data_IF_667316364635
#
_entry.id   IF_667316364635
#
_cell.length_a   1.000
_cell.length_b   1.000
_cell.length_c   1.000
_cell.angle_alpha   90.00
_cell.angle_beta   90.00
_cell.angle_gamma   90.00
#
_symmetry.space_group_name_H-M   'P 1'
#
loop_
_entity.id
_entity.type
_entity.pdbx_description
1 polymer ?
#
# COMPACT_ATOMS: atom_id res chain seq x y z
N UNK A 1 -19.98 9.74 24.37
CA UNK A 1 -19.02 10.49 22.89
C UNK A 1 -18.37 9.47 21.77
N UNK A 2 -19.05 9.61 20.62
CA UNK A 2 -18.73 9.07 19.86
C UNK A 2 -17.78 8.57 19.24
N UNK A 3 -16.88 9.72 19.21
CA UNK A 3 -15.42 10.12 18.41
C UNK A 3 -14.24 9.12 19.44
N UNK A 4 -14.19 9.87 20.74
CA UNK A 4 -13.80 8.51 21.55
C UNK A 4 -14.28 6.80 21.75
N UNK A 5 -15.37 6.32 21.71
CA UNK A 5 -15.41 5.43 21.31
C UNK A 5 -14.99 4.73 20.25
N UNK A 6 -15.18 5.32 18.71
CA UNK A 6 -14.77 5.16 17.50
C UNK A 6 -13.18 5.18 17.79
N UNK A 7 -12.38 5.53 18.08
CA UNK A 7 -10.72 5.69 18.36
C UNK A 7 -10.56 4.78 19.08
N UNK A 8 -10.82 4.32 20.00
CA UNK A 8 -10.80 3.18 21.01
C UNK A 8 -11.10 1.92 20.66
N UNK A 9 -11.87 1.48 19.58
CA UNK A 9 -12.46 0.48 19.14
C UNK A 9 -11.76 0.33 17.91
N UNK A 10 -11.47 1.33 17.31
CA UNK A 10 -9.90 1.06 16.03
C UNK A 10 -8.68 0.78 16.40
N UNK A 11 -8.20 1.06 17.85
CA UNK A 11 -6.93 1.10 18.21
C UNK A 11 -7.77 -0.54 18.87
N UNK A 12 -8.39 -1.29 19.66
CA UNK A 12 -8.66 -2.44 20.16
C UNK A 12 -8.62 -3.58 18.88
N UNK A 13 -9.13 -2.89 17.89
CA UNK A 13 -9.14 -3.65 16.74
C UNK A 13 -7.50 -4.12 15.98
N UNK A 14 -6.83 -2.80 16.21
CA UNK A 14 -5.84 -2.96 15.51
C UNK A 14 -4.63 -4.19 16.41
N UNK A 15 -5.26 -3.74 17.67
CA UNK A 15 -4.26 -4.96 18.60
C UNK A 15 -4.11 -6.14 18.38
N UNK A 16 -6.18 -6.18 18.17
CA UNK A 16 -6.32 -7.98 18.43
C UNK A 16 -5.79 -8.06 16.93
N UNK A 17 -5.84 -7.85 15.90
CA UNK A 17 -5.57 -7.69 14.67
C UNK A 17 -3.88 -8.42 14.60
N UNK A 18 -2.93 -7.21 15.40
CA UNK A 18 -1.65 -7.92 15.75
C UNK A 18 -1.29 -9.08 16.51
N UNK A 19 -2.12 -9.45 17.70
CA UNK A 19 -2.12 -10.56 18.81
C UNK A 19 -2.36 -11.78 17.77
N UNK A 20 -3.50 -11.49 16.47
CA UNK A 20 -3.67 -13.19 15.73
C UNK A 20 -3.10 -13.08 14.81
N UNK A 21 -2.31 -12.37 14.17
CA UNK A 21 -1.59 -12.53 13.26
C UNK A 21 -0.23 -13.79 13.47
N UNK A 22 -0.20 -13.89 14.60
CA UNK A 22 1.16 -15.05 14.64
C UNK A 22 0.50 -16.49 14.41
N UNK A 23 -0.96 -16.22 14.79
CA UNK A 23 -1.26 -17.49 14.83
C UNK A 23 -1.85 -17.79 13.43
N UNK A 24 -1.53 -16.74 12.41
CA UNK A 24 -1.78 -17.55 10.71
C UNK A 24 -0.77 -17.45 10.08
N UNK A 25 0.24 -17.24 10.84
CA UNK A 25 1.77 -17.01 10.03
C UNK A 25 1.81 -18.62 9.59
N UNK A 26 2.26 -20.19 10.40
CA UNK A 26 2.29 -21.35 9.08
C UNK A 26 1.48 -21.08 8.65
N UNK A 27 0.24 -21.10 8.20
CA UNK A 27 -0.85 -21.28 7.38
C UNK A 27 -0.74 -20.74 6.11
N UNK A 28 -0.17 -19.37 6.21
CA UNK A 28 0.35 -18.23 5.20
C UNK A 28 1.60 -18.69 4.37
N UNK A 29 2.25 -19.23 5.32
CA UNK A 29 3.54 -19.94 4.91
C UNK A 29 3.75 -21.33 3.86
N UNK A 30 2.85 -22.07 4.58
CA UNK A 30 2.31 -23.38 3.56
C UNK A 30 1.95 -22.86 2.11
N UNK A 31 1.03 -21.96 2.18
CA UNK A 31 -0.15 -21.91 1.12
C UNK A 31 0.91 -20.78 0.02
N UNK A 32 1.84 -19.87 0.55
CA UNK A 32 2.78 -19.30 -0.28
C UNK A 32 3.84 -20.28 -1.24
N UNK A 33 4.30 -20.62 0.40
CA UNK A 33 5.47 -22.25 -0.33
C UNK A 33 4.66 -23.45 -1.33
N UNK A 34 3.56 -23.72 -1.04
CA UNK A 34 3.19 -24.82 -1.92
C UNK A 34 1.40 -24.68 -2.27
N UNK A 35 0.95 -23.50 -2.19
CA UNK A 35 -0.18 -23.22 -2.84
C UNK A 35 -0.01 -23.23 -4.21
N UNK A 36 -1.45 -24.07 -5.03
CA UNK A 36 -1.75 -23.73 -6.45
C UNK A 36 -2.43 -22.85 -7.00
N UNK A 37 -2.78 -21.86 -6.25
CA UNK A 37 -3.60 -20.93 -6.53
C UNK A 37 -5.08 -20.84 -6.30
N UNK A 38 -5.75 -21.59 -4.99
CA UNK A 38 -6.87 -21.98 -5.25
C UNK A 38 -7.39 -20.58 -4.28
N UNK A 39 -8.77 -20.01 -4.75
CA UNK A 39 -8.93 -18.53 -3.14
C UNK A 39 -9.27 -19.27 -1.90
N UNK A 40 -8.47 -18.58 -1.30
CA UNK A 40 -8.28 -18.44 0.25
C UNK A 40 -8.44 -17.12 0.80
N UNK A 41 -9.47 -16.73 1.57
CA UNK A 41 -10.12 -15.71 2.17
C UNK A 41 -9.13 -15.76 3.38
N UNK A 42 -8.79 -16.73 4.42
CA UNK A 42 -7.66 -16.33 5.63
C UNK A 42 -6.40 -16.06 4.89
N UNK A 43 -6.12 -16.28 3.82
CA UNK A 43 -4.54 -15.74 3.08
C UNK A 43 -5.07 -14.44 2.91
N UNK A 44 -6.20 -13.49 1.88
CA UNK A 44 -6.29 -12.71 1.83
C UNK A 44 -6.82 -11.28 2.91
N UNK A 45 -6.79 -11.92 3.62
CA UNK A 45 -7.57 -11.16 5.13
C UNK A 45 -6.27 -10.75 5.89
N UNK A 46 -5.03 -11.90 5.79
CA UNK A 46 -4.37 -11.33 6.67
C UNK A 46 -3.38 -10.37 5.64
N UNK A 47 -3.33 -10.27 4.44
CA UNK A 47 -2.91 -9.70 3.50
C UNK A 47 -3.11 -8.33 4.01
N UNK A 48 -4.70 -8.19 4.48
CA UNK A 48 -5.39 -6.75 5.01
C UNK A 48 -4.59 -6.48 6.54
N UNK A 49 -4.75 -7.10 7.05
CA UNK A 49 -3.78 -7.18 8.17
C UNK A 49 -2.94 -6.52 8.66
N UNK A 50 -1.59 -7.25 7.52
CA UNK A 50 -0.45 -6.79 7.81
C UNK A 50 -0.56 -5.25 6.94
N UNK A 51 -1.44 -5.07 6.00
CA UNK A 51 -1.04 -3.10 5.71
C UNK A 51 -1.89 -2.52 6.71
N UNK A 52 -2.79 -3.39 7.37
CA UNK A 52 -3.29 -2.37 8.42
C UNK A 52 -2.30 -2.39 9.62
N UNK A 53 -1.17 -2.81 9.49
CA UNK A 53 -0.37 -2.95 10.44
C UNK A 53 1.09 -2.41 10.43
N UNK A 54 0.54 -1.64 8.93
CA UNK A 54 2.18 -0.73 8.48
C UNK A 54 3.14 -1.65 7.95
N UNK A 55 2.85 -3.40 7.65
CA UNK A 55 3.98 -4.28 7.41
C UNK A 55 4.14 -4.61 5.57
N UNK A 56 4.10 -3.08 4.78
CA UNK A 56 3.81 -3.49 3.77
C UNK A 56 4.56 -4.67 2.91
N UNK A 57 5.97 -4.87 3.34
CA UNK A 57 6.79 -6.21 2.84
C UNK A 57 6.16 -7.28 3.18
N UNK A 58 5.52 -7.66 4.26
CA UNK A 58 4.49 -8.80 4.84
C UNK A 58 3.21 -9.11 3.64
N UNK A 59 2.62 -7.93 3.34
CA UNK A 59 1.50 -7.84 2.65
C UNK A 59 1.93 -8.37 1.21
N UNK A 60 3.10 -7.58 0.60
CA UNK A 60 3.78 -8.06 -0.96
C UNK A 60 3.57 -9.33 -1.10
N UNK A 61 4.28 -10.32 -0.10
CA UNK A 61 4.40 -11.38 0.03
C UNK A 61 3.05 -12.29 -0.25
N UNK A 62 2.17 -11.73 -0.02
CA UNK A 62 0.77 -12.47 -0.15
C UNK A 62 0.58 -11.53 -1.80
N UNK A 63 1.10 -10.52 -1.83
CA UNK A 63 -0.01 -9.59 -3.22
C UNK A 63 0.59 -10.39 -4.12
N UNK A 64 1.59 -10.76 -4.15
CA UNK A 64 2.08 -11.83 -5.24
C UNK A 64 2.01 -12.93 -6.07
N UNK A 65 1.71 -13.73 -4.47
CA UNK A 65 0.78 -14.85 -5.00
C UNK A 65 -0.24 -14.57 -5.48
N UNK A 66 -1.30 -13.54 -4.88
CA UNK A 66 -2.73 -13.16 -5.38
C UNK A 66 -2.64 -13.04 -6.70
N UNK A 67 -1.77 -11.61 -7.12
CA UNK A 67 -2.30 -11.31 -8.86
C UNK A 67 -1.19 -12.02 -9.16
N UNK A 68 -0.47 -12.83 -9.30
CA UNK A 68 -0.14 -14.26 -10.08
C UNK A 68 -1.40 -15.48 -10.34
N UNK A 69 -2.53 -15.51 -9.45
CA UNK A 69 -3.03 -16.64 -9.37
C UNK A 69 -4.89 -16.10 -9.32
N UNK A 70 -4.45 -14.33 -9.53
CA UNK A 70 -5.85 -13.68 -9.81
C UNK A 70 -6.96 -13.87 -8.34
N UNK A 71 -6.10 -14.37 -7.20
CA UNK A 71 -6.85 -14.12 -5.66
C UNK A 71 -8.00 -12.99 -6.20
N UNK A 72 -9.59 -13.45 -5.12
CA UNK A 72 -9.88 -12.16 -4.86
C UNK A 72 -10.06 -11.39 -3.78
N UNK A 73 -10.22 -10.59 -3.60
CA UNK A 73 -11.10 -9.93 -2.34
C UNK A 73 -12.30 -10.45 -1.50
N UNK A 74 -12.07 -10.53 -0.07
CA UNK A 74 -13.51 -11.25 0.31
C UNK A 74 -14.55 -10.65 -0.28
N UNK A 75 -15.81 -10.32 0.27
CA UNK A 75 -17.31 -10.12 -0.45
C UNK A 75 -17.20 -8.64 0.13
N UNK A 76 -17.71 -7.68 -0.84
CA UNK A 76 -17.72 -6.35 -0.56
C UNK A 76 -16.22 -5.76 -0.63
N UNK A 77 -15.39 -6.30 -1.24
CA UNK A 77 -14.50 -5.26 -0.88
C UNK A 77 -13.84 -4.92 -2.95
N UNK A 78 -12.98 -4.22 -2.90
CA UNK A 78 -12.16 -3.66 -3.92
C UNK A 78 -12.04 -4.77 -4.62
N UNK A 79 -11.65 -4.99 -5.88
CA UNK A 79 -10.47 -5.36 -6.37
C UNK A 79 -9.21 -5.37 -5.99
N UNK A 80 -8.29 -6.69 -6.27
CA UNK A 80 -7.16 -6.95 -5.10
C UNK A 80 -6.30 -5.69 -5.70
N UNK A 81 -5.95 -4.90 -6.86
CA UNK A 81 -4.92 -4.59 -7.22
C UNK A 81 -5.29 -2.97 -6.94
N UNK A 82 -6.47 -2.91 -7.04
CA UNK A 82 -7.24 -1.56 -6.26
C UNK A 82 -6.62 -1.49 -5.23
N UNK A 83 -7.20 -2.51 -4.29
CA UNK A 83 -6.87 -2.43 -2.77
C UNK A 83 -5.36 -2.08 -2.53
N UNK A 84 -4.73 -3.11 -3.03
CA UNK A 84 -3.04 -3.02 -2.98
C UNK A 84 -2.71 -2.06 -2.89
N UNK A 85 -3.09 -1.22 -4.37
CA UNK A 85 -2.61 0.11 -4.21
C UNK A 85 -2.88 1.16 -3.64
N UNK A 86 -4.38 1.39 -3.10
CA UNK A 86 -4.88 2.27 -2.34
C UNK A 86 -4.37 2.24 -0.68
N UNK A 87 -4.08 0.51 -0.55
CA UNK A 87 -3.78 0.52 0.67
C UNK A 87 -2.05 0.72 1.67
N UNK A 88 -1.16 0.20 0.00
CA UNK A 88 -0.18 0.47 0.17
C UNK A 88 0.14 2.05 0.77
N UNK A 89 -0.28 2.84 -0.37
CA UNK A 89 -0.31 4.40 -0.44
C UNK A 89 -0.52 4.78 1.03
N UNK A 90 -1.61 4.50 2.05
CA UNK A 90 -2.36 4.58 3.28
C UNK A 90 -0.94 4.47 4.11
N UNK A 91 -0.68 3.40 3.69
CA UNK A 91 0.22 2.67 5.06
C UNK A 91 1.71 3.63 4.86
N UNK A 92 2.50 3.84 3.28
CA UNK A 92 3.83 4.63 3.40
C UNK A 92 3.18 6.00 4.08
N UNK A 93 1.50 6.35 4.08
CA UNK A 93 1.85 8.22 4.02
C UNK A 93 1.62 7.90 5.59
N UNK A 94 1.10 6.80 6.65
CA UNK A 94 1.49 7.02 7.98
C UNK A 94 2.99 6.74 8.71
N UNK A 95 3.85 6.43 7.48
CA UNK A 95 4.95 6.13 8.43
C UNK A 95 5.85 6.65 7.95
N UNK A 96 5.47 7.66 6.66
CA UNK A 96 6.67 8.99 6.54
C UNK A 96 5.49 9.90 7.64
N UNK A 97 4.69 10.14 7.99
CA UNK A 97 4.04 11.67 8.69
C UNK A 97 4.48 11.08 10.11
N UNK A 98 4.84 9.63 10.84
CA UNK A 98 5.47 9.15 11.85
C UNK A 98 6.75 9.24 11.91
N UNK A 99 7.77 9.93 10.41
CA UNK A 99 9.22 9.70 10.81
C UNK A 99 9.68 8.25 10.84
N UNK A 100 8.99 7.32 10.70
CA UNK A 100 9.06 5.90 10.51
C UNK A 100 10.00 5.55 9.03
N UNK A 101 10.64 4.71 8.87
CA UNK A 101 11.55 4.25 7.62
C UNK A 101 10.36 3.80 6.28
N UNK A 102 10.24 3.85 5.40
CA UNK A 102 9.77 3.49 4.14
C UNK A 102 10.55 3.24 3.17
N UNK A 103 10.45 1.83 3.14
CA UNK A 103 11.27 0.95 1.75
C UNK A 103 10.61 1.18 0.16
N UNK A 104 11.61 2.01 0.19
CA UNK A 104 11.51 2.43 -1.88
C UNK A 104 11.19 1.09 -2.04
N UNK A 105 11.52 0.32 -2.29
CA UNK A 105 11.74 -1.05 -3.23
C UNK A 105 10.20 -1.46 -3.02
N UNK A 106 9.62 -1.23 -1.74
CA UNK A 106 8.16 -2.13 -1.60
C UNK A 106 6.98 -0.93 -2.34
N UNK A 107 7.50 0.34 -2.85
CA UNK A 107 6.42 1.28 -3.08
C UNK A 107 6.55 1.15 -4.66
N UNK A 108 7.94 1.05 -5.20
CA UNK A 108 8.43 0.37 -6.63
C UNK A 108 7.75 -0.83 -7.23
N UNK A 109 7.49 -1.87 -6.34
CA UNK A 109 7.57 -2.66 -6.52
C UNK A 109 5.97 -3.50 -6.67
N UNK A 110 4.78 -2.47 -5.51
CA UNK A 110 3.90 -2.41 -6.06
C UNK A 110 3.26 -1.39 -6.84
N UNK A 111 4.00 -0.68 -7.80
CA UNK A 111 3.23 0.30 -8.87
C UNK A 111 3.67 -1.13 -9.69
N UNK A 112 4.93 -1.80 -9.83
CA UNK A 112 4.81 -2.68 -11.05
C UNK A 112 4.10 -3.94 -10.98
N UNK A 113 3.59 -4.42 -9.45
CA UNK A 113 2.55 -5.25 -9.42
C UNK A 113 0.78 -4.78 -10.16
N UNK A 114 0.83 -3.62 -9.96
CA UNK A 114 -0.55 -3.09 -10.10
C UNK A 114 -0.67 -2.10 -11.65
N UNK A 115 0.52 -2.08 -12.29
CA UNK A 115 0.49 -1.06 -13.46
C UNK A 115 -0.71 -1.32 -14.66
N UNK A 116 -0.59 -2.50 -14.60
CA UNK A 116 -1.47 -3.19 -15.80
C UNK A 116 -3.23 -3.44 -15.38
N UNK A 117 -3.24 -3.58 -13.96
CA UNK A 117 -4.26 -3.63 -13.61
C UNK A 117 -5.21 -1.99 -13.73
N UNK A 118 -6.79 -2.14 -14.14
CA UNK A 118 -7.78 -1.32 -13.85
C UNK A 118 -8.13 -0.60 -12.69
N UNK A 119 -7.98 0.49 -12.71
CA UNK A 119 -8.44 1.26 -11.66
C UNK A 119 -8.45 2.46 -11.62
N UNK A 120 -9.53 3.48 -10.62
CA UNK A 120 -9.32 4.69 -10.51
C UNK A 120 -8.14 5.57 -10.89
N UNK A 121 -8.05 6.61 -11.69
CA UNK A 121 -6.86 7.59 -11.43
C UNK A 121 -6.20 8.12 -10.39
N UNK A 122 -7.57 8.41 -9.28
CA UNK A 122 -7.01 9.06 -8.22
C UNK A 122 -6.07 8.10 -7.16
N UNK A 123 -6.34 6.60 -7.25
CA UNK A 123 -5.70 5.20 -6.75
C UNK A 123 -4.47 5.67 -7.00
N UNK A 124 -4.10 5.66 -8.29
CA UNK A 124 -2.92 5.26 -9.07
C UNK A 124 -1.93 6.86 -8.36
N UNK A 125 -2.76 7.79 -9.14
CA UNK A 125 -2.13 9.23 -8.52
C UNK A 125 -1.50 9.06 -7.35
N UNK A 126 -2.32 9.07 -6.18
CA UNK A 126 -1.86 8.83 -4.58
C UNK A 126 -0.85 8.15 -4.62
N UNK A 127 -0.52 6.93 -4.99
CA UNK A 127 0.49 5.86 -4.75
C UNK A 127 1.80 6.26 -5.44
N UNK A 128 1.77 7.35 -6.78
CA UNK A 128 2.79 8.09 -7.26
C UNK A 128 3.24 9.35 -6.54
N UNK A 129 2.41 10.15 -5.98
CA UNK A 129 2.38 10.96 -5.27
C UNK A 129 3.23 10.79 -4.08
N UNK A 130 2.91 9.60 -3.27
CA UNK A 130 3.66 8.88 -1.58
C UNK A 130 5.05 8.72 -2.43
N UNK A 131 5.20 7.79 -3.52
CA UNK A 131 6.66 7.46 -3.90
C UNK A 131 7.16 8.70 -4.11
N UNK A 132 6.80 9.64 -4.80
CA UNK A 132 7.59 10.95 -5.06
C UNK A 132 7.97 11.26 -4.04
N UNK A 133 7.23 11.47 -2.64
CA UNK A 133 7.63 11.89 -1.37
C UNK A 133 8.59 11.32 -0.75
N UNK A 134 8.86 9.82 -0.11
CA UNK A 134 9.38 9.00 0.07
C UNK A 134 11.32 8.95 -1.21
N UNK A 135 10.86 9.18 -2.00
CA UNK A 135 12.10 9.54 -3.22
C UNK A 135 12.91 11.11 -2.92
N UNK A 136 12.10 11.97 -2.42
CA UNK A 136 12.72 13.42 -1.59
C UNK A 136 13.39 13.46 -1.08
N UNK A 137 12.34 12.34 -0.02
CA UNK A 137 13.57 12.25 1.45
C UNK A 137 14.68 11.25 1.27
N UNK A 138 14.72 10.39 0.26
CA UNK A 138 15.91 9.83 0.40
C UNK A 138 16.93 10.79 -0.83
N UNK A 139 16.56 11.81 -1.11
CA UNK A 139 17.45 12.58 -1.62
C UNK A 139 17.23 12.78 -3.53
N UNK A 140 16.65 11.48 -3.91
CA UNK A 140 16.39 11.00 -5.10
C UNK A 140 15.69 11.89 -6.38
N UNK A 141 16.06 13.48 -6.40
CA UNK A 141 15.51 14.58 -6.79
C UNK A 141 14.68 14.10 -7.74
N UNK A 142 15.72 13.65 -9.44
CA UNK A 142 15.16 13.20 -10.43
C UNK A 142 14.01 12.53 -10.42
N UNK A 143 13.95 11.30 -9.95
CA UNK A 143 13.17 10.49 -9.42
C UNK A 143 11.77 10.78 -8.72
N UNK A 144 12.17 11.53 -7.98
CA UNK A 144 10.98 11.91 -7.41
C UNK A 144 9.87 12.81 -7.94
N UNK A 145 10.93 13.74 -8.72
CA UNK A 145 10.41 14.90 -9.41
C UNK A 145 9.17 14.02 -10.87
N UNK A 146 9.66 12.81 -11.30
CA UNK A 146 9.36 11.99 -12.32
C UNK A 146 7.85 11.76 -11.64
N UNK A 147 7.50 10.87 -10.55
CA UNK A 147 6.58 10.58 -9.76
C UNK A 147 5.55 11.53 -9.65
N UNK A 148 6.20 12.37 -8.74
CA UNK A 148 5.21 13.53 -8.46
C UNK A 148 4.50 14.26 -9.73
N UNK A 149 5.08 14.61 -11.34
CA UNK A 149 4.42 14.43 -12.30
C UNK A 149 3.92 13.58 -13.18
N UNK A 150 4.20 12.47 -12.90
CA UNK A 150 2.92 11.59 -12.96
C UNK A 150 1.56 10.82 -12.62
N UNK A 151 1.64 11.84 -10.67
CA UNK A 151 0.95 11.49 -10.07
C UNK A 151 -0.05 13.19 -10.58
N UNK A 152 0.36 13.92 -11.12
CA UNK A 152 -0.46 15.10 -11.59
C UNK A 152 -1.03 14.76 -12.98
N UNK A 153 -0.98 14.20 -13.81
CA UNK A 153 -0.76 13.96 -15.43
C UNK A 153 -2.34 13.16 -14.69
N UNK A 154 -2.10 11.95 -13.74
CA UNK A 154 -3.44 11.06 -13.53
C UNK A 154 -4.41 11.87 -12.76
N UNK A 155 -3.97 13.05 -11.89
CA UNK A 155 -5.22 13.50 -11.39
C UNK A 155 -4.55 14.97 -11.01
N UNK A 156 -4.93 16.24 -11.52
CA UNK A 156 -4.64 17.57 -12.21
C UNK A 156 -5.05 18.14 -10.02
N UNK A 157 -5.52 17.35 -9.51
CA UNK A 157 -6.15 18.27 -8.11
C UNK A 157 -5.30 17.44 -6.75
N UNK A 158 -4.26 16.59 -7.21
CA UNK A 158 -3.18 15.68 -6.19
C UNK A 158 -2.84 16.53 -5.17
N UNK A 159 -2.47 17.87 -5.35
CA UNK A 159 -1.66 18.88 -4.79
C UNK A 159 -0.76 18.82 -4.49
N UNK A 160 0.36 18.41 -5.74
CA UNK A 160 1.88 18.62 -5.91
C UNK A 160 2.23 19.84 -6.69
N UNK A 161 1.53 20.65 -6.79
CA UNK A 161 2.19 21.60 -8.11
C UNK A 161 3.41 22.43 -6.89
N UNK A 162 3.66 22.59 -5.63
CA UNK A 162 4.45 23.19 -5.17
C UNK A 162 5.30 22.68 -5.20
N UNK A 163 5.51 20.81 -5.22
CA UNK A 163 6.44 19.92 -4.42
C UNK A 163 7.35 20.63 -5.98
N UNK A 164 6.73 20.51 -7.07
CA UNK A 164 7.61 20.25 -8.54
C UNK A 164 7.78 21.24 -8.58
N UNK A 165 7.78 22.50 -8.36
CA UNK A 165 8.17 23.79 -8.64
C UNK A 165 9.59 23.88 -8.00
N UNK A 166 9.45 22.77 -6.49
CA UNK A 166 10.76 23.20 -5.52
C UNK A 166 12.01 22.09 -6.30
N UNK A 167 11.07 21.37 -6.49
CA UNK A 167 12.46 20.17 -6.83
C UNK A 167 12.78 20.40 -8.39
N UNK A 168 11.97 20.97 -9.29
CA UNK A 168 12.64 21.42 -10.56
C UNK A 168 14.11 22.64 -10.42
N UNK A 169 13.70 23.82 -9.75
CA UNK A 169 14.57 24.55 -8.93
C UNK A 169 15.86 23.91 -8.43
N UNK A 170 15.82 22.49 -7.91
CA UNK A 170 16.68 21.77 -7.19
C UNK A 170 17.32 21.37 -8.03
N UNK A 171 16.98 20.83 -9.15
CA UNK A 171 17.91 20.13 -10.72
C UNK A 171 18.59 20.41 -11.44
#
# INVERSE_FOLDING_TARGET
NRTLKQISSKERKAAKKRELLPFYLPWVAGILANGKGAQDDIVMTVMLWRLDADDIAGALEIARYAMTYGLTMPVGRRPTPCLLAEEVALAAQRLLAAKQPVNLANLLDTIALTERADMPDIVRAKLHKITGYVLREAEQLPEALAHLQRAIQLESTIGVKKDIEQLDRKS
#
